data_IF_258840659254
#
_entry.id   IF_258840659254
#
_cell.length_a   1.000
_cell.length_b   1.000
_cell.length_c   1.000
_cell.angle_alpha   90.00
_cell.angle_beta   90.00
_cell.angle_gamma   90.00
#
_symmetry.space_group_name_H-M   'P 1'
#
loop_
_entity.id
_entity.type
_entity.pdbx_description
1 polymer ?
#
# COMPACT_ATOMS: atom_id res chain seq x y z
N UNK A 1 14.25 10.72 4.10
CA UNK A 1 14.12 8.91 3.72
C UNK A 1 12.60 9.18 3.66
N UNK A 2 11.95 8.58 2.76
CA UNK A 2 10.91 8.47 1.81
C UNK A 2 10.19 7.29 3.41
N UNK A 3 8.79 7.46 3.83
CA UNK A 3 8.57 6.82 4.58
C UNK A 3 7.42 5.84 3.67
N UNK A 4 7.10 4.46 3.87
CA UNK A 4 6.25 3.44 3.08
C UNK A 4 5.66 3.02 4.51
N UNK A 5 3.76 2.46 4.10
CA UNK A 5 3.25 1.80 4.91
C UNK A 5 2.63 1.04 4.11
N UNK A 6 2.77 -0.80 4.45
CA UNK A 6 3.00 -1.77 3.61
C UNK A 6 1.43 -2.14 4.64
N UNK A 7 0.55 -2.65 3.64
CA UNK A 7 -0.61 -3.13 4.21
C UNK A 7 -1.14 -4.30 3.97
N UNK A 8 -1.06 -5.32 4.44
CA UNK A 8 -0.81 -7.10 4.08
C UNK A 8 -1.67 -7.95 5.44
N UNK A 9 -1.95 -8.93 5.06
CA UNK A 9 -2.71 -9.71 6.37
C UNK A 9 -1.26 -10.56 6.53
N UNK A 10 -0.67 -10.78 5.22
CA UNK A 10 0.49 -11.89 5.19
C UNK A 10 1.58 -11.16 5.95
N UNK A 11 2.09 -11.75 7.55
CA UNK A 11 2.95 -11.29 8.01
C UNK A 11 4.36 -11.71 7.81
N UNK A 12 4.43 -12.84 6.80
CA UNK A 12 5.72 -13.39 6.09
C UNK A 12 5.98 -12.48 4.78
N UNK A 13 5.05 -11.82 4.22
CA UNK A 13 5.31 -10.55 2.94
C UNK A 13 5.77 -9.46 3.63
N UNK A 14 5.10 -9.14 4.76
CA UNK A 14 5.16 -7.77 5.42
C UNK A 14 6.89 -7.78 5.36
N UNK A 15 7.15 -8.50 6.12
CA UNK A 15 8.41 -8.85 6.46
C UNK A 15 9.67 -9.46 5.24
N UNK A 16 9.75 -9.75 4.81
CA UNK A 16 10.09 -9.51 3.47
C UNK A 16 10.10 -8.64 2.22
N UNK A 17 9.18 -7.73 2.38
CA UNK A 17 8.89 -6.46 1.61
C UNK A 17 9.39 -5.49 2.47
N UNK A 18 9.27 -5.53 3.67
CA UNK A 18 10.12 -4.53 4.34
C UNK A 18 11.21 -4.31 4.27
N UNK A 19 12.28 -5.58 4.33
CA UNK A 19 13.48 -5.74 4.34
C UNK A 19 13.98 -5.68 2.81
N UNK A 20 13.18 -5.48 1.99
CA UNK A 20 13.44 -5.37 0.34
C UNK A 20 13.55 -3.75 0.70
N UNK A 21 12.50 -3.05 0.98
CA UNK A 21 12.24 -1.68 1.24
C UNK A 21 13.44 -0.78 1.85
N UNK A 22 13.94 -0.94 3.26
CA UNK A 22 14.64 -0.95 4.27
C UNK A 22 16.24 -0.99 3.22
N UNK A 23 16.50 -1.93 2.40
CA UNK A 23 18.05 -1.73 2.20
C UNK A 23 17.79 -1.04 1.23
N UNK A 24 16.69 -0.60 0.62
CA UNK A 24 16.62 0.48 -1.10
C UNK A 24 16.81 2.02 -0.14
N UNK A 25 16.25 2.01 1.02
CA UNK A 25 17.10 3.27 1.89
C UNK A 25 15.66 3.75 2.06
N UNK A 26 14.27 3.28 2.05
CA UNK A 26 12.77 3.61 2.62
C UNK A 26 12.77 3.35 4.17
N UNK A 27 12.18 4.09 4.92
CA UNK A 27 11.64 3.98 6.40
C UNK A 27 10.34 2.80 6.09
N UNK A 28 9.82 1.91 6.54
CA UNK A 28 8.97 1.00 6.52
C UNK A 28 8.38 0.72 7.93
N UNK A 29 6.91 1.18 7.93
CA UNK A 29 6.09 0.70 9.03
C UNK A 29 4.73 -0.20 8.67
N UNK A 30 4.57 -1.14 8.88
CA UNK A 30 3.85 -2.20 8.48
C UNK A 30 2.55 -2.11 9.44
N UNK A 31 1.14 -2.48 8.43
CA UNK A 31 -0.01 -2.83 9.46
C UNK A 31 -0.31 -4.60 8.84
N UNK A 32 -1.24 -5.19 9.88
CA UNK A 32 -1.76 -6.46 8.81
C UNK A 32 -3.37 -6.11 8.79
N UNK A 33 -3.83 -5.35 8.92
CA UNK A 33 -5.26 -4.89 8.34
C UNK A 33 -5.53 -3.49 8.20
N UNK A 34 -6.98 -3.47 7.52
CA UNK A 34 -7.18 -2.25 7.27
C UNK A 34 -7.25 -1.19 8.62
N UNK A 35 -7.86 -1.64 9.63
CA UNK A 35 -8.16 -0.74 10.83
C UNK A 35 -6.86 -0.70 11.77
N UNK A 36 -5.80 -1.63 11.43
CA UNK A 36 -4.13 -1.09 12.01
C UNK A 36 -3.46 -0.08 11.39
N UNK A 37 -4.00 0.14 9.64
CA UNK A 37 -3.66 0.92 9.18
C UNK A 37 -4.11 2.58 9.53
N UNK A 38 -5.56 2.10 9.54
CA UNK A 38 -6.08 3.45 10.18
C UNK A 38 -5.40 4.22 10.98
N UNK A 39 -4.95 3.40 11.64
CA UNK A 39 -4.78 3.78 13.42
C UNK A 39 -3.35 4.44 13.05
N UNK A 40 -2.52 3.57 12.47
CA UNK A 40 -0.92 4.42 12.05
C UNK A 40 -1.09 5.88 11.72
N UNK A 41 -2.25 6.09 10.64
CA UNK A 41 -2.28 7.06 9.79
C UNK A 41 -2.68 8.09 10.51
N UNK A 42 -3.31 7.97 12.22
CA UNK A 42 -3.56 8.71 12.97
C UNK A 42 -2.37 9.99 13.08
N UNK A 43 -1.02 9.47 13.19
CA UNK A 43 0.20 10.03 13.42
C UNK A 43 0.89 10.35 12.37
N UNK A 44 1.10 8.82 11.48
CA UNK A 44 1.76 8.70 10.73
C UNK A 44 1.56 9.48 9.36
N UNK A 45 2.82 10.30 8.90
CA UNK A 45 2.30 11.01 7.58
C UNK A 45 3.34 10.04 6.41
N UNK A 46 2.85 9.00 5.86
CA UNK A 46 3.77 8.12 4.91
C UNK A 46 3.57 9.12 3.37
N UNK A 47 4.99 8.61 2.75
CA UNK A 47 4.98 9.16 1.45
C UNK A 47 3.89 8.46 1.03
N UNK A 48 3.96 7.13 0.65
CA UNK A 48 3.23 5.95 0.11
C UNK A 48 3.16 4.65 1.10
N UNK A 49 1.46 4.99 0.15
CA UNK A 49 0.84 3.57 0.79
C UNK A 49 0.74 2.12 0.23
N UNK A 50 1.43 1.27 -0.04
CA UNK A 50 1.24 -0.32 -0.64
C UNK A 50 0.29 -1.15 0.22
N UNK A 51 -0.87 -1.49 -0.62
CA UNK A 51 -2.19 -2.78 0.23
C UNK A 51 -2.35 -3.15 -0.61
N UNK A 52 -2.66 -4.56 0.02
CA UNK A 52 -3.95 -5.48 -0.61
C UNK A 52 -5.16 -5.19 -0.78
N UNK A 53 -5.82 -5.78 -1.65
CA UNK A 53 -7.01 -5.98 -1.58
C UNK A 53 -8.09 -6.52 -0.86
N UNK A 54 -7.76 -8.21 -1.11
CA UNK A 54 -8.10 -8.91 -0.17
C UNK A 54 -7.71 -9.57 1.26
N UNK A 55 -8.07 -9.03 2.16
CA UNK A 55 -8.03 -8.73 3.37
C UNK A 55 -9.00 -9.55 4.73
N UNK A 56 -9.32 -10.00 5.50
CA UNK A 56 -10.01 -10.16 6.62
C UNK A 56 -10.45 -8.88 7.12
N UNK A 57 -11.99 -8.66 7.17
CA UNK A 57 -12.70 -7.25 7.67
C UNK A 57 -12.39 -6.37 6.38
N UNK A 58 -11.97 -5.07 6.91
CA UNK A 58 -11.61 -4.04 5.89
C UNK A 58 -10.86 -4.84 4.71
N UNK A 59 -11.58 -4.53 3.21
CA UNK A 59 -10.39 -4.82 2.17
C UNK A 59 -9.85 -4.01 1.62
N UNK A 60 -9.25 -3.73 1.47
CA UNK A 60 -8.49 -2.83 0.29
C UNK A 60 -9.24 -1.67 -0.41
N UNK A 61 -9.94 -1.56 -0.92
CA UNK A 61 -10.72 -1.10 -1.77
C UNK A 61 -10.92 0.13 -0.55
N UNK A 62 -12.13 -0.32 0.29
CA UNK A 62 -12.47 0.17 1.56
C UNK A 62 -11.52 1.16 2.04
N UNK A 63 -10.30 0.46 2.60
CA UNK A 63 -9.39 0.96 3.49
C UNK A 63 -8.98 2.54 2.26
N UNK A 64 -8.60 1.85 1.33
CA UNK A 64 -8.30 3.27 0.58
C UNK A 64 -9.37 4.42 0.23
N UNK A 65 -10.71 4.08 0.38
CA UNK A 65 -11.53 5.03 0.90
C UNK A 65 -11.61 5.80 2.04
N UNK A 66 -11.34 5.04 2.72
CA UNK A 66 -11.20 6.00 4.10
C UNK A 66 -9.87 6.70 4.38
N UNK A 67 -9.15 5.99 3.44
CA UNK A 67 -7.52 6.99 3.77
C UNK A 67 -7.65 7.95 2.86
N UNK A 68 -8.67 7.98 1.80
CA UNK A 68 -8.71 9.24 0.88
C UNK A 68 -9.06 10.58 1.37
N UNK A 69 -10.38 10.08 2.95
CA UNK A 69 -10.73 10.85 3.50
C UNK A 69 -10.06 11.56 4.11
N UNK A 70 -8.86 11.32 4.82
CA UNK A 70 -7.81 12.16 5.71
C UNK A 70 -7.45 12.83 5.33
N UNK A 71 -7.12 14.14 5.72
CA UNK A 71 -6.54 15.40 5.28
C UNK A 71 -5.72 14.93 4.95
N UNK A 72 -4.69 14.14 5.74
CA UNK A 72 -3.40 14.48 5.40
C UNK A 72 -2.96 13.18 4.33
N UNK A 73 -3.76 12.64 4.19
CA UNK A 73 -3.42 11.14 3.13
C UNK A 73 -4.07 11.39 1.80
N UNK A 74 -5.06 12.72 1.80
CA UNK A 74 -5.62 13.28 0.40
C UNK A 74 -4.91 12.82 -0.97
N UNK A 75 -3.46 13.21 -0.86
CA UNK A 75 -2.67 13.77 -1.69
C UNK A 75 -1.69 12.08 -1.89
N UNK A 76 -1.36 11.29 -0.84
CA UNK A 76 -0.48 10.45 -0.85
C UNK A 76 -1.06 9.02 -1.98
N UNK A 77 0.27 8.74 -2.76
CA UNK A 77 -0.30 7.72 -3.41
C UNK A 77 -0.34 6.47 -2.98
N UNK A 78 -1.28 5.70 -3.57
CA UNK A 78 -1.18 4.00 -3.08
C UNK A 78 -1.19 3.43 -4.14
N UNK A 79 -0.58 2.44 -3.72
CA UNK A 79 -0.47 1.23 -4.50
C UNK A 79 -1.02 0.13 -4.44
N UNK A 80 -1.79 -0.50 -5.41
CA UNK A 80 -2.28 -2.02 -4.86
C UNK A 80 -1.44 -3.12 -5.40
N UNK A 81 -1.22 -3.75 -4.17
CA UNK A 81 -0.32 -4.92 -4.62
C UNK A 81 -1.12 -6.14 -4.33
N UNK A 82 -1.30 -7.48 -5.18
CA UNK A 82 -2.46 -7.95 -4.80
C UNK A 82 -2.66 -9.35 -6.44
N UNK A 83 -2.85 -10.64 -5.62
CA UNK A 83 -3.07 -11.86 -6.65
C UNK A 83 -4.65 -11.21 -7.37
N UNK A 84 -5.05 -10.65 -6.65
CA UNK A 84 -6.58 -10.17 -7.53
C UNK A 84 -6.32 -9.72 -9.08
N UNK A 85 -6.78 -10.07 -9.96
CA UNK A 85 -6.30 -9.88 -11.37
C UNK A 85 -7.90 -9.07 -12.33
N UNK A 86 -8.90 -9.39 -11.33
CA UNK A 86 -10.05 -9.01 -12.36
C UNK A 86 -10.17 -7.43 -12.74
N UNK A 87 -10.92 -7.18 -13.84
CA UNK A 87 -10.57 -5.70 -14.02
C UNK A 87 -11.43 -4.72 -13.55
N UNK A 88 -12.67 -5.94 -13.20
CA UNK A 88 -13.67 -4.78 -12.26
C UNK A 88 -12.65 -4.39 -11.40
N UNK A 89 -12.34 -5.13 -10.19
CA UNK A 89 -12.03 -4.83 -8.77
C UNK A 89 -10.62 -3.61 -9.40
N UNK A 90 -10.32 -3.87 -10.27
CA UNK A 90 -8.79 -2.96 -10.69
C UNK A 90 -9.48 -1.50 -10.84
N UNK A 91 -10.53 -1.32 -11.68
CA UNK A 91 -11.30 -0.20 -11.69
C UNK A 91 -11.86 0.37 -10.69
N UNK A 92 -12.57 -0.60 -9.93
CA UNK A 92 -13.11 -0.21 -8.27
C UNK A 92 -12.07 0.59 -7.73
N UNK A 93 -10.81 -0.04 -7.32
CA UNK A 93 -9.60 0.63 -6.95
C UNK A 93 -8.96 1.67 -7.16
N UNK A 94 -9.26 1.90 -8.11
CA UNK A 94 -8.72 3.23 -9.34
C UNK A 94 -9.60 4.42 -9.02
N UNK A 95 -11.15 4.08 -8.97
CA UNK A 95 -12.36 4.87 -8.78
C UNK A 95 -11.86 5.39 -7.08
N UNK A 96 -11.90 4.37 -5.97
CA UNK A 96 -11.12 4.63 -4.76
C UNK A 96 -10.09 5.58 -4.93
N UNK A 97 -9.18 5.87 -5.24
CA UNK A 97 -8.19 6.76 -5.55
C UNK A 97 -7.04 5.95 -5.22
N UNK A 98 -6.78 4.58 -5.73
CA UNK A 98 -5.26 3.88 -5.89
C UNK A 98 -4.49 4.53 -7.67
N UNK A 99 -3.12 4.49 -7.19
CA UNK A 99 -2.84 5.32 -8.43
C UNK A 99 -2.05 4.14 -8.67
N UNK A 100 -2.21 3.09 -8.60
CA UNK A 100 -0.84 2.09 -9.26
C UNK A 100 -1.27 0.45 -8.94
N UNK A 101 -1.37 -0.26 -9.36
CA UNK A 101 -1.62 -1.51 -9.91
C UNK A 101 -0.35 -2.64 -10.06
N UNK A 102 -0.15 -3.59 -8.65
CA UNK A 102 0.64 -4.35 -9.26
C UNK A 102 0.14 -6.02 -8.43
N UNK A 103 0.39 -7.48 -9.89
CA UNK A 103 -0.24 -8.86 -9.37
C UNK A 103 0.85 -9.37 -8.80
N UNK A 104 0.73 -9.94 -7.63
CA UNK A 104 1.62 -10.91 -7.39
C UNK A 104 1.79 -12.30 -7.87
N UNK A 105 2.81 -12.47 -7.80
CA UNK A 105 4.24 -12.31 -7.43
C UNK A 105 4.89 -10.81 -8.03
N UNK A 106 5.37 -10.15 -7.09
CA UNK A 106 5.63 -9.07 -7.85
C UNK A 106 7.73 -8.95 -7.33
N UNK A 107 8.56 -8.94 -8.32
CA UNK A 107 9.94 -8.59 -8.52
C UNK A 107 10.38 -7.45 -7.83
N UNK A 108 11.56 -7.62 -6.85
CA UNK A 108 11.71 -6.25 -6.01
C UNK A 108 11.94 -5.34 -6.84
N UNK A 109 13.09 -5.64 -8.76
CA UNK A 109 13.02 -4.73 -9.16
C UNK A 109 12.12 -3.73 -9.77
N UNK A 110 10.67 -4.19 -9.82
CA UNK A 110 9.90 -4.12 -10.43
C UNK A 110 9.14 -3.02 -8.99
N UNK A 111 9.51 -4.15 -7.93
CA UNK A 111 8.39 -2.48 -7.09
C UNK A 111 9.58 -1.57 -6.80
N UNK A 112 10.78 -1.45 -6.75
CA UNK A 112 11.33 -0.64 -6.38
C UNK A 112 11.41 0.77 -7.55
N UNK A 113 11.18 0.60 -9.06
CA UNK A 113 10.89 1.28 -10.21
C UNK A 113 9.99 2.37 -9.89
N UNK A 114 8.50 1.19 -9.67
CA UNK A 114 7.46 1.76 -9.31
C UNK A 114 7.56 3.19 -8.56
N UNK A 115 8.19 2.76 -7.37
CA UNK A 115 8.38 3.80 -5.85
C UNK A 115 9.14 4.55 -6.62
N UNK A 116 10.21 4.52 -7.27
CA UNK A 116 10.99 6.00 -7.49
C UNK A 116 10.31 7.23 -8.61
N UNK A 117 8.78 6.09 -9.34
CA UNK A 117 8.17 7.24 -10.28
C UNK A 117 7.36 7.64 -9.21
N UNK A 118 6.88 7.35 -8.45
CA UNK A 118 5.59 7.66 -7.64
C UNK A 118 6.10 8.56 -6.40
N UNK A 119 7.13 8.31 -5.66
CA UNK A 119 8.09 9.18 -4.73
C UNK A 119 9.44 9.35 -5.33
N UNK A 120 9.82 9.99 -6.22
CA UNK A 120 11.07 10.19 -6.50
C UNK A 120 11.88 10.65 -5.57
#
# INVERSE_FOLDING_TARGET
MKTVLLVDDSTTLLMSMKAILEKAGYAVQTATGGDAALKLLATLKPNLMITDLNMPGMDGITLIKEVKKLPTCRFMPVLVMTTESQQQKRTDARAAGATGWLVKPVKPEELLEVLKKLIP
#
